data_IF_353892357735
#
_entry.id   IF_353892357735
#
_cell.length_a   1.000
_cell.length_b   1.000
_cell.length_c   1.000
_cell.angle_alpha   90.00
_cell.angle_beta   90.00
_cell.angle_gamma   90.00
#
_symmetry.space_group_name_H-M   'P 1'
#
loop_
_entity.id
_entity.type
_entity.pdbx_description
1 polymer ?
#
# COMPACT_ATOMS: atom_id res chain seq x y z
N UNK A 1 -0.69 -9.66 4.75
CA UNK A 1 -1.97 -10.47 4.16
C UNK A 1 -2.50 -9.75 3.37
N UNK A 2 -2.76 -9.99 1.92
CA UNK A 2 -2.78 -9.46 1.05
C UNK A 2 -4.27 -9.29 1.30
N UNK A 3 -5.51 -8.38 0.88
CA UNK A 3 -6.98 -8.52 0.63
C UNK A 3 -7.35 -7.13 0.13
N UNK A 4 -8.85 -6.58 0.64
CA UNK A 4 -9.96 -5.78 -0.18
C UNK A 4 -10.48 -5.24 1.11
N UNK A 5 -10.55 -3.53 1.00
CA UNK A 5 -10.72 -3.03 2.21
C UNK A 5 -10.76 -1.51 2.03
N UNK A 6 -11.50 -0.75 2.80
CA UNK A 6 -12.17 0.72 2.11
C UNK A 6 -12.95 0.87 1.36
N UNK A 7 -13.87 -0.43 0.82
CA UNK A 7 -15.29 0.16 0.10
C UNK A 7 -16.15 0.02 0.82
N UNK A 8 -17.47 -0.41 -0.19
CA UNK A 8 -18.83 -1.08 0.78
C UNK A 8 -19.40 -1.64 0.57
N UNK A 9 -19.25 -2.84 -0.44
CA UNK A 9 -19.29 -3.96 0.06
C UNK A 9 -18.87 -5.55 0.89
N UNK A 10 -19.86 -6.06 1.56
CA UNK A 10 -19.90 -6.47 2.55
C UNK A 10 -18.81 -8.13 1.77
N UNK A 11 -18.71 -8.48 1.01
CA UNK A 11 -18.19 -9.80 0.67
C UNK A 11 -17.45 -9.90 -0.50
N UNK A 12 -16.90 -9.02 -1.21
CA UNK A 12 -16.30 -8.68 -2.39
C UNK A 12 -15.63 -9.64 -2.99
N UNK A 13 -15.83 -10.70 -4.47
CA UNK A 13 -14.77 -11.33 -5.33
C UNK A 13 -13.82 -10.23 -6.11
N UNK A 14 -12.68 -11.09 -5.76
CA UNK A 14 -11.49 -10.79 -6.84
C UNK A 14 -12.52 -10.03 -8.31
N UNK A 15 -12.81 -10.70 -8.61
CA UNK A 15 -13.83 -9.91 -10.28
C UNK A 15 -14.54 -8.68 -9.56
N UNK A 16 -14.94 -8.41 -8.75
CA UNK A 16 -16.02 -7.34 -8.30
C UNK A 16 -15.08 -6.18 -7.85
N UNK A 17 -13.98 -6.46 -7.21
CA UNK A 17 -12.93 -5.58 -6.42
C UNK A 17 -11.95 -5.02 -7.92
N UNK A 18 -12.02 -6.37 -9.23
CA UNK A 18 -11.38 -5.43 -10.26
C UNK A 18 -11.83 -4.86 -11.25
N UNK A 19 -12.93 -4.77 -11.20
CA UNK A 19 -13.97 -3.83 -12.29
C UNK A 19 -14.50 -2.88 -11.32
N UNK A 20 -13.67 -2.32 -10.08
CA UNK A 20 -13.78 -1.23 -9.46
C UNK A 20 -15.39 -0.95 -8.65
N UNK A 21 -16.41 -1.52 -8.96
CA UNK A 21 -17.56 -1.27 -8.64
C UNK A 21 -17.89 -1.37 -7.04
N UNK A 22 -17.12 -2.14 -6.25
CA UNK A 22 -17.07 -2.77 -5.17
C UNK A 22 -16.40 -1.35 -3.73
N UNK A 23 -15.44 -0.65 -4.78
CA UNK A 23 -15.08 0.79 -3.85
C UNK A 23 -13.89 0.29 -3.12
N UNK A 24 -13.71 -1.16 -3.01
CA UNK A 24 -12.50 -1.24 -2.62
C UNK A 24 -11.15 -1.28 -2.92
N UNK A 25 -9.79 -0.85 -2.10
CA UNK A 25 -8.87 -0.76 -2.75
C UNK A 25 -8.29 -2.52 -2.23
N UNK A 26 -7.15 -2.11 -3.06
CA UNK A 26 -6.48 -3.97 -2.53
C UNK A 26 -5.21 -3.01 -1.54
N UNK A 27 -5.29 -3.82 -0.71
CA UNK A 27 -4.62 -3.36 0.85
C UNK A 27 -3.72 -4.64 0.60
N UNK A 28 -2.65 -4.22 2.18
CA UNK A 28 -1.96 -5.21 2.64
C UNK A 28 -1.78 -5.13 4.00
N UNK A 29 -2.44 -6.18 4.87
CA UNK A 29 -2.62 -5.98 6.42
C UNK A 29 -0.96 -6.25 6.84
N UNK A 30 -1.08 -5.39 8.15
CA UNK A 30 0.89 -5.68 8.17
C UNK A 30 0.93 -5.84 9.91
N UNK A 31 1.58 -7.15 10.20
CA UNK A 31 1.52 -7.01 11.83
C UNK A 31 2.65 -6.97 11.96
N UNK A 32 3.15 -6.27 12.81
CA UNK A 32 4.78 -5.73 12.89
C UNK A 32 5.19 -5.93 14.18
N UNK A 33 6.30 -6.10 15.06
CA UNK A 33 6.44 -6.21 16.60
C UNK A 33 7.28 -4.26 15.90
N UNK A 34 6.48 -3.57 17.00
CA UNK A 34 7.23 -2.23 17.33
C UNK A 34 8.65 -1.82 18.05
N UNK A 35 9.27 -2.99 18.23
CA UNK A 35 10.76 -3.11 19.21
C UNK A 35 11.29 -3.00 18.19
N UNK A 36 11.14 -3.86 17.11
CA UNK A 36 11.69 -4.20 15.24
C UNK A 36 11.63 -2.92 15.02
N UNK A 37 10.67 -2.29 14.58
CA UNK A 37 10.09 -1.13 13.14
C UNK A 37 9.20 -0.16 14.17
N UNK A 38 9.42 0.88 14.04
CA UNK A 38 7.98 1.73 14.83
C UNK A 38 6.84 1.96 13.59
N UNK A 39 5.82 2.45 13.79
CA UNK A 39 4.93 2.49 12.82
C UNK A 39 5.13 3.78 12.01
N UNK A 40 5.99 4.45 12.40
CA UNK A 40 6.68 6.04 11.44
C UNK A 40 7.34 5.02 10.27
N UNK A 41 8.45 3.77 10.87
CA UNK A 41 9.29 3.55 10.26
C UNK A 41 8.50 2.60 9.15
N UNK A 42 7.06 2.23 9.13
CA UNK A 42 5.91 1.27 8.32
C UNK A 42 5.32 2.25 7.37
N UNK A 43 5.35 3.68 7.85
CA UNK A 43 4.84 5.22 7.11
C UNK A 43 5.93 5.64 6.10
N UNK A 44 7.34 5.27 6.52
CA UNK A 44 8.21 6.04 5.70
C UNK A 44 8.50 4.29 4.29
N UNK A 45 8.58 3.54 4.69
CA UNK A 45 8.27 2.25 3.82
C UNK A 45 7.09 2.42 2.67
N UNK A 46 5.75 2.99 3.05
CA UNK A 46 4.98 2.77 2.50
C UNK A 46 4.99 4.27 1.69
N UNK A 47 5.41 5.41 1.94
CA UNK A 47 5.04 6.77 0.95
C UNK A 47 6.69 6.34 -0.21
N UNK A 48 7.55 5.52 0.07
CA UNK A 48 8.43 5.61 -0.83
C UNK A 48 8.23 4.26 -1.43
N UNK A 49 7.27 3.30 -1.45
CA UNK A 49 7.01 2.28 -2.50
C UNK A 49 6.07 1.71 -3.43
N UNK A 50 5.38 3.07 -3.57
CA UNK A 50 4.27 3.56 -4.49
C UNK A 50 4.24 4.93 -4.92
N UNK A 51 3.57 5.59 -5.86
CA UNK A 51 3.06 6.97 -5.87
C UNK A 51 1.94 7.11 -5.06
N UNK A 52 2.69 7.81 -3.87
CA UNK A 52 1.30 8.64 -3.76
C UNK A 52 0.71 9.92 -4.14
N UNK A 53 0.78 10.16 -5.30
CA UNK A 53 0.22 11.76 -5.86
C UNK A 53 -0.44 11.18 -7.21
N UNK A 54 -0.74 10.19 -7.79
CA UNK A 54 -1.26 9.61 -8.44
C UNK A 54 -2.64 9.08 -8.34
N UNK A 55 -3.76 10.10 -8.51
CA UNK A 55 -5.35 9.31 -8.43
C UNK A 55 -5.65 8.02 -8.72
N UNK A 56 -5.82 7.00 -8.17
CA UNK A 56 -6.65 5.81 -8.51
C UNK A 56 -5.51 4.84 -9.48
N UNK A 57 -4.12 5.22 -9.36
CA UNK A 57 -3.39 4.67 -10.29
C UNK A 57 -1.90 4.60 -9.85
N UNK A 58 -1.31 3.05 -9.98
CA UNK A 58 0.09 2.88 -9.78
C UNK A 58 1.09 2.14 -10.89
N UNK A 59 1.57 3.47 -11.42
CA UNK A 59 2.26 2.62 -12.82
C UNK A 59 1.53 2.46 -13.81
N UNK A 60 1.23 1.05 -13.99
CA UNK A 60 0.56 0.76 -15.62
C UNK A 60 -0.98 0.00 -15.06
N UNK A 61 -1.07 0.39 -13.81
CA UNK A 61 -2.26 -0.48 -12.94
C UNK A 61 -3.31 0.43 -12.86
N UNK A 62 -4.77 0.88 -13.50
CA UNK A 62 -4.94 2.15 -13.63
C UNK A 62 -6.72 1.80 -12.85
N UNK A 63 -6.59 2.31 -12.29
CA UNK A 63 -8.59 1.70 -11.24
C UNK A 63 -8.30 2.16 -9.78
N UNK A 64 -9.59 2.84 -9.01
CA UNK A 64 -10.22 3.11 -7.77
C UNK A 64 -9.25 1.93 -6.72
N UNK A 65 -9.27 0.90 -7.12
CA UNK A 65 -8.97 -0.45 -6.62
C UNK A 65 -7.74 -0.23 -6.43
N UNK A 66 -6.38 0.72 -6.94
CA UNK A 66 -5.15 0.98 -7.04
C UNK A 66 -4.87 2.15 -6.40
N UNK A 67 -5.97 2.79 -5.58
CA UNK A 67 -5.64 4.29 -4.89
C UNK A 67 -5.00 3.89 -3.82
N UNK A 68 -3.75 5.11 -3.64
CA UNK A 68 -3.08 4.82 -2.14
C UNK A 68 -4.10 4.97 -1.30
N UNK A 69 -3.77 4.37 0.35
CA UNK A 69 -4.91 4.67 1.17
C UNK A 69 -4.24 3.77 2.46
N UNK A 70 -4.27 4.77 3.71
CA UNK A 70 -3.39 3.72 4.77
C UNK A 70 -5.03 3.63 5.90
N UNK A 71 -5.92 2.69 6.61
CA UNK A 71 -6.45 2.59 7.19
C UNK A 71 -5.81 1.86 8.73
N UNK A 72 -6.27 3.49 9.10
CA UNK A 72 -5.68 3.03 10.79
C UNK A 72 -6.67 2.29 11.85
N UNK A 73 -5.82 1.43 12.42
CA UNK A 73 -6.85 0.59 13.40
C UNK A 73 -6.92 1.20 14.68
N UNK A 74 -6.28 2.16 15.12
CA UNK A 74 -6.72 3.28 16.21
C UNK A 74 -6.27 4.84 15.92
N UNK A 75 -6.87 5.56 17.10
CA UNK A 75 -6.63 6.99 16.62
C UNK A 75 -5.51 7.62 16.94
N UNK A 76 -4.71 6.23 17.46
CA UNK A 76 -3.08 7.08 17.55
C UNK A 76 -2.42 6.70 15.93
N UNK A 77 -2.28 5.74 15.57
CA UNK A 77 -2.32 5.69 14.39
C UNK A 77 -2.81 6.41 13.06
N UNK A 78 -4.02 6.99 12.97
CA UNK A 78 -4.38 7.96 12.06
C UNK A 78 -4.10 9.20 12.17
N UNK A 79 -3.63 9.55 13.61
CA UNK A 79 -2.86 10.97 14.20
C UNK A 79 -1.69 10.95 13.19
N UNK A 80 -0.78 9.91 13.66
CA UNK A 80 0.51 9.31 12.63
C UNK A 80 0.71 9.45 11.41
N UNK A 81 -0.17 8.66 10.79
CA UNK A 81 -0.52 8.70 9.61
C UNK A 81 -0.81 10.43 8.85
N UNK A 82 -1.70 11.10 9.26
CA UNK A 82 -2.38 12.59 9.28
C UNK A 82 -0.82 13.37 9.13
N UNK A 83 -0.08 13.37 10.42
CA UNK A 83 1.04 14.38 10.72
C UNK A 83 2.22 13.44 9.66
N UNK A 84 2.59 12.48 9.16
CA UNK A 84 3.51 11.95 8.28
C UNK A 84 3.49 12.35 6.56
N UNK A 85 2.04 12.20 6.58
CA UNK A 85 1.40 12.98 5.46
C UNK A 85 1.88 14.78 4.83
N UNK A 86 1.74 14.93 5.91
CA UNK A 86 1.88 16.46 6.27
C UNK A 86 2.82 16.96 5.94
N UNK A 87 4.24 16.10 6.35
CA UNK A 87 5.42 16.59 6.62
C UNK A 87 5.91 16.29 5.32
N UNK A 88 5.87 15.24 4.66
CA UNK A 88 5.86 14.56 3.22
C UNK A 88 5.87 15.87 2.55
N UNK A 89 4.06 15.96 2.51
CA UNK A 89 3.65 17.40 1.65
C UNK A 89 4.48 19.16 1.27
N UNK A 90 5.22 18.76 2.77
CA UNK A 90 6.26 19.93 3.29
C UNK A 90 7.57 19.95 2.49
N UNK A 91 7.89 18.92 2.84
CA UNK A 91 9.58 18.13 2.62
C UNK A 91 9.87 18.42 0.78
N UNK A 92 9.19 18.89 0.57
CA UNK A 92 9.64 19.58 -1.64
C UNK A 92 9.90 17.66 -2.06
N UNK A 93 10.12 16.87 -1.50
CA UNK A 93 10.08 15.79 -2.24
C UNK A 93 9.22 15.44 -3.59
N UNK A 94 7.93 15.68 -3.25
CA UNK A 94 7.18 15.24 -4.36
C UNK A 94 6.46 16.82 -4.68
N UNK A 95 6.37 16.92 -5.98
CA UNK A 95 5.72 17.78 -7.07
C UNK A 95 4.72 18.28 -7.06
N UNK A 96 4.01 17.34 -6.88
CA UNK A 96 2.69 17.06 -7.18
C UNK A 96 2.53 17.05 -5.41
N UNK A 97 0.66 17.35 -5.14
CA UNK A 97 0.30 16.77 -3.80
C UNK A 97 0.00 15.53 -3.54
N UNK A 98 0.40 15.19 -2.32
CA UNK A 98 0.32 13.95 -1.17
C UNK A 98 -1.37 13.87 -1.23
N UNK A 99 -1.89 12.53 -2.34
CA UNK A 99 -3.45 12.86 -2.47
C UNK A 99 -3.68 11.39 -1.56
N UNK A 100 -3.00 10.58 -0.75
CA UNK A 100 -3.32 9.26 -0.16
C UNK A 100 -4.04 9.84 0.72
N UNK A 101 -5.33 8.69 0.99
CA UNK A 101 -6.36 8.80 1.92
C UNK A 101 -6.15 8.11 3.17
N UNK A 102 -6.19 9.13 4.15
CA UNK A 102 -6.30 8.71 5.77
C UNK A 102 -7.31 8.24 6.25
N UNK A 103 -7.94 7.29 6.74
CA UNK A 103 -9.15 6.53 7.01
C UNK A 103 -9.08 5.57 8.15
N UNK A 104 -10.09 5.63 8.88
CA UNK A 104 -10.33 4.67 10.17
C UNK A 104 -10.30 3.17 9.24
N UNK A 105 -9.80 2.19 9.92
CA UNK A 105 -9.75 0.68 9.21
C UNK A 105 -11.68 0.45 9.96
N UNK A 106 -12.29 -0.44 8.85
CA UNK A 106 -13.44 -0.61 9.31
C UNK A 106 -13.89 -2.39 9.24
N UNK A 107 -13.45 -3.16 7.76
CA UNK A 107 -13.40 -4.33 7.34
C UNK A 107 -12.34 -5.00 6.57
N UNK A 108 -11.89 -5.83 6.82
CA UNK A 108 -10.70 -6.38 5.65
C UNK A 108 -11.15 -7.73 5.40
N UNK A 109 -11.20 -8.12 3.95
CA UNK A 109 -11.69 -9.00 2.81
C UNK A 109 -10.17 -10.09 2.69
N UNK A 110 -9.91 -11.00 3.26
CA UNK A 110 -8.51 -11.54 2.75
C UNK A 110 -8.50 -11.70 1.29
N UNK A 111 -7.58 -11.44 0.63
CA UNK A 111 -7.58 -12.13 -0.74
C UNK A 111 -7.54 -13.66 -1.09
N UNK A 112 -7.82 -13.83 -1.91
CA UNK A 112 -7.74 -15.66 -2.63
C UNK A 112 -6.14 -16.13 -2.47
N UNK A 113 -5.66 -17.25 -1.92
CA UNK A 113 -4.88 -17.97 -1.38
C UNK A 113 -3.95 -17.80 -2.26
N UNK A 114 -4.00 -17.96 -3.64
CA UNK A 114 -3.06 -17.77 -4.62
C UNK A 114 -2.17 -16.34 -5.23
N UNK A 115 -2.71 -15.10 -4.58
CA UNK A 115 -1.73 -13.93 -4.16
C UNK A 115 -1.61 -13.75 -3.07
N UNK A 116 -1.12 -14.71 -1.99
CA UNK A 116 0.01 -14.93 -1.07
C UNK A 116 1.14 -15.11 -1.86
N UNK A 117 2.15 -14.55 -1.58
CA UNK A 117 3.21 -14.73 -1.49
C UNK A 117 3.61 -14.60 -3.28
N UNK A 118 2.78 -13.85 -4.16
CA UNK A 118 2.85 -14.24 -5.81
C UNK A 118 4.43 -13.75 -6.39
N UNK A 119 4.73 -12.86 -5.51
CA UNK A 119 5.93 -12.49 -6.33
C UNK A 119 6.77 -13.35 -6.29
N UNK A 120 7.23 -14.41 -5.01
CA UNK A 120 8.41 -15.10 -4.90
C UNK A 120 7.71 -17.09 -5.36
N UNK A 121 6.54 -17.25 -5.75
CA UNK A 121 5.98 -18.19 -6.28
C UNK A 121 6.27 -17.77 -7.70
N UNK A 122 6.25 -16.71 -8.21
CA UNK A 122 6.02 -16.43 -9.68
C UNK A 122 7.41 -15.76 -10.37
N UNK A 123 8.44 -15.72 -10.07
CA UNK A 123 9.57 -14.57 -9.87
C UNK A 123 9.90 -14.66 -11.57
N UNK A 124 9.38 -15.65 -12.45
CA UNK A 124 9.76 -15.62 -13.85
C UNK A 124 8.54 -14.85 -14.84
N UNK A 125 7.07 -14.64 -14.38
CA UNK A 125 6.24 -13.40 -14.72
C UNK A 125 6.89 -12.31 -15.36
N UNK A 126 6.44 -11.74 -16.41
CA UNK A 126 6.59 -10.68 -16.78
C UNK A 126 6.22 -9.60 -16.39
N UNK A 127 5.17 -9.62 -15.63
CA UNK A 127 4.74 -8.52 -14.48
C UNK A 127 5.88 -8.41 -13.36
N UNK A 128 6.28 -9.25 -12.54
CA UNK A 128 7.49 -9.52 -11.56
C UNK A 128 8.34 -9.33 -12.00
N UNK A 129 9.16 -9.25 -13.13
CA UNK A 129 10.40 -8.90 -13.91
C UNK A 129 10.21 -7.56 -14.48
N UNK A 130 9.43 -7.12 -15.03
CA UNK A 130 9.31 -5.52 -15.31
C UNK A 130 9.41 -4.48 -14.59
N UNK A 131 7.79 -5.23 -13.48
CA UNK A 131 7.31 -4.10 -12.77
C UNK A 131 8.22 -4.11 -10.88
N UNK A 132 8.15 -5.44 -10.44
CA UNK A 132 8.12 -5.60 -9.04
C UNK A 132 9.65 -6.06 -8.93
N UNK A 133 10.19 -6.53 -9.85
CA UNK A 133 11.85 -6.76 -9.61
C UNK A 133 12.90 -5.60 -9.00
N UNK A 134 12.65 -4.34 -9.99
CA UNK A 134 12.83 -3.14 -10.11
C UNK A 134 12.75 -2.11 -9.00
N UNK A 135 11.17 -2.26 -8.43
CA UNK A 135 10.62 -1.85 -7.80
C UNK A 135 11.57 -2.42 -6.39
N UNK A 136 12.03 -3.42 -5.81
CA UNK A 136 12.65 -4.31 -4.85
C UNK A 136 13.94 -4.59 -5.28
N UNK A 137 14.51 -3.38 -5.92
CA UNK A 137 16.45 -3.13 -6.26
C UNK A 137 16.49 -2.09 -5.69
N UNK A 138 15.43 -0.94 -5.81
CA UNK A 138 15.61 0.33 -5.60
C UNK A 138 15.41 0.52 -3.84
N UNK A 139 14.06 -0.43 -3.74
CA UNK A 139 13.71 -0.15 -2.09
C UNK A 139 15.20 -1.18 -1.41
N UNK A 140 15.39 -2.05 -1.58
CA UNK A 140 17.07 -2.44 -1.02
C UNK A 140 18.04 -1.34 -1.21
N UNK A 141 18.27 -0.70 -1.76
CA UNK A 141 19.21 0.40 -2.06
C UNK A 141 19.05 1.50 -1.54
N UNK A 142 17.44 1.70 -1.56
CA UNK A 142 17.45 3.06 0.08
C UNK A 142 16.94 2.72 1.15
N UNK A 143 17.18 1.45 1.56
CA UNK A 143 16.98 0.59 2.63
C UNK A 143 18.20 -0.27 3.11
N UNK A 144 19.33 -0.41 2.65
CA UNK A 144 20.39 -1.22 2.61
C UNK A 144 20.80 -1.12 4.33
N UNK A 145 20.06 0.49 5.11
CA UNK A 145 20.85 -0.16 6.53
C UNK A 145 19.69 -1.15 7.57
N UNK A 146 18.49 -1.30 7.28
CA UNK A 146 16.94 -2.05 7.64
C UNK A 146 17.48 -3.76 7.54
N UNK A 147 18.41 -3.89 6.18
CA UNK A 147 18.50 -5.39 5.72
C UNK A 147 19.75 -6.08 6.33
N UNK A 148 20.85 -5.23 7.97
CA UNK A 148 21.56 -5.81 8.22
C UNK A 148 21.12 -6.34 10.19
#
# INVERSE_FOLDING_TARGET
>A
MPGYAGGSSASPTYQQVSSGVTGHAEVIEIAFDPSIISYEGLLDVFWHTHSPTTPNQQGADIGSQYRSLILATSGQQERQATEAKQKLAASGEFTKPIITEVKRFETFHPAEDYHRDYYANNPSQAYCQLVITPKMKKFHERYKALSM
#
